data_IF_478370166192
#
_entry.id   IF_478370166192
#
_cell.length_a   1.000
_cell.length_b   1.000
_cell.length_c   1.000
_cell.angle_alpha   90.00
_cell.angle_beta   90.00
_cell.angle_gamma   90.00
#
_symmetry.space_group_name_H-M   'P 1'
#
loop_
_entity.id
_entity.type
_entity.pdbx_description
1 polymer ?
#
# COMPACT_ATOMS: atom_id res chain seq x y z
N UNK A 1 29.89 13.77 2.84
CA UNK A 1 29.80 11.65 2.86
C UNK A 1 29.03 11.22 1.81
N UNK A 2 29.13 9.73 1.66
CA UNK A 2 28.72 9.78 0.35
C UNK A 2 27.33 8.73 0.44
N UNK A 3 26.43 9.20 -0.35
CA UNK A 3 24.88 8.36 0.31
C UNK A 3 24.98 7.13 -0.04
N UNK A 4 24.26 6.43 1.28
CA UNK A 4 24.40 4.83 1.46
C UNK A 4 23.29 4.00 0.82
N UNK A 5 22.59 4.71 1.36
CA UNK A 5 20.78 4.57 1.32
C UNK A 5 19.61 5.24 0.56
N UNK A 6 18.66 4.68 -0.17
CA UNK A 6 18.27 5.21 -1.29
C UNK A 6 16.75 4.91 -1.04
N UNK A 7 15.57 5.53 -0.39
CA UNK A 7 14.11 5.07 -0.37
C UNK A 7 13.42 5.41 -1.67
N UNK A 8 12.93 5.14 -2.41
CA UNK A 8 11.64 4.93 -3.65
C UNK A 8 10.38 4.48 -3.26
N UNK A 9 9.25 5.74 -2.62
CA UNK A 9 7.91 5.39 -2.88
C UNK A 9 7.33 5.88 -4.23
N UNK A 10 5.99 5.54 -4.41
CA UNK A 10 5.06 5.96 -5.12
C UNK A 10 4.27 6.64 -4.42
N UNK A 11 3.50 7.49 -4.69
CA UNK A 11 2.14 7.83 -4.23
C UNK A 11 1.23 6.98 -3.85
N UNK A 12 0.37 7.47 -3.11
CA UNK A 12 -1.02 7.04 -1.95
C UNK A 12 -1.88 6.34 -3.48
N UNK A 13 -3.19 6.08 -3.02
CA UNK A 13 -4.07 5.68 -3.79
C UNK A 13 -4.36 7.24 -4.08
N UNK A 14 -5.24 7.34 -5.54
CA UNK A 14 -5.92 8.45 -6.10
C UNK A 14 -7.24 8.69 -6.04
N UNK A 15 -7.83 9.58 -5.34
CA UNK A 15 -9.22 10.14 -5.57
C UNK A 15 -10.19 9.10 -6.84
N UNK A 16 -9.43 9.25 -8.09
CA UNK A 16 -9.73 9.13 -9.48
C UNK A 16 -9.96 7.28 -9.55
N UNK A 17 -9.19 6.68 -8.82
CA UNK A 17 -8.97 5.17 -8.61
C UNK A 17 -10.39 4.58 -7.82
N UNK A 18 -11.21 5.20 -7.06
CA UNK A 18 -12.93 5.11 -6.19
C UNK A 18 -13.39 4.31 -7.51
N UNK A 19 -14.72 3.61 -7.42
CA UNK A 19 -15.14 2.72 -8.03
C UNK A 19 -16.56 3.64 -9.02
N UNK A 20 -16.33 4.90 -7.71
CA UNK A 20 -17.76 5.27 -7.89
C UNK A 20 -17.41 6.90 -7.65
N UNK A 21 -17.47 7.99 -9.09
CA UNK A 21 -17.47 9.48 -8.42
C UNK A 21 -18.71 9.97 -7.71
N UNK A 22 -19.14 11.37 -7.84
CA UNK A 22 -18.12 12.24 -8.64
C UNK A 22 -16.54 12.62 -7.62
N UNK A 23 -15.39 12.56 -8.66
CA UNK A 23 -13.89 12.63 -8.12
C UNK A 23 -13.86 13.95 -7.96
N UNK A 24 -13.15 14.73 -7.28
CA UNK A 24 -12.61 15.56 -6.75
C UNK A 24 -11.41 16.57 -8.03
N UNK A 25 -12.05 17.42 -8.36
CA UNK A 25 -11.39 18.46 -9.47
C UNK A 25 -9.99 18.63 -8.36
N UNK A 26 -8.76 18.68 -10.04
CA UNK A 26 -7.32 18.49 -9.23
C UNK A 26 -7.36 20.21 -8.67
N UNK A 27 -7.20 20.42 -7.53
CA UNK A 27 -6.62 21.37 -6.56
C UNK A 27 -5.63 22.57 -7.20
N UNK A 28 -4.44 21.81 -7.64
CA UNK A 28 -3.99 22.59 -8.42
C UNK A 28 -4.09 23.71 -9.85
N UNK A 29 -5.43 22.91 -10.40
CA UNK A 29 -6.02 23.01 -11.52
C UNK A 29 -5.23 22.74 -12.40
N UNK A 30 -4.70 22.18 -12.58
CA UNK A 30 -3.30 21.06 -13.12
C UNK A 30 -4.33 19.65 -13.57
N UNK A 31 -4.62 19.67 -14.85
CA UNK A 31 -5.90 18.20 -15.55
C UNK A 31 -4.41 17.03 -14.92
N UNK A 32 -5.38 16.07 -15.03
CA UNK A 32 -4.52 14.78 -13.88
C UNK A 32 -3.56 14.79 -12.45
N UNK A 33 -3.89 16.10 -12.56
CA UNK A 33 -2.94 16.24 -11.24
C UNK A 33 -3.95 16.16 -9.93
N UNK A 34 -4.72 14.71 -10.29
CA UNK A 34 -5.82 14.40 -8.82
C UNK A 34 -5.37 14.11 -7.62
N UNK A 35 -5.95 14.67 -6.28
CA UNK A 35 -5.49 14.29 -5.34
C UNK A 35 -5.62 12.39 -4.99
N UNK A 36 -4.88 12.43 -3.45
CA UNK A 36 -5.38 11.29 -3.32
C UNK A 36 -6.93 10.79 -2.38
N UNK A 37 -6.65 9.79 -2.67
CA UNK A 37 -8.38 9.26 -2.03
C UNK A 37 -8.05 9.39 0.07
N UNK A 38 -9.84 9.34 0.38
CA UNK A 38 -9.28 9.50 2.36
C UNK A 38 -8.12 8.39 2.51
N UNK A 39 -8.77 6.95 2.02
CA UNK A 39 -7.63 5.96 2.18
C UNK A 39 -5.99 6.25 2.04
N UNK A 40 -5.85 6.86 0.58
CA UNK A 40 -4.52 7.22 0.11
C UNK A 40 -4.31 8.06 0.94
N UNK A 41 -4.76 9.10 1.70
CA UNK A 41 -3.67 9.88 3.29
C UNK A 41 -3.86 9.06 4.05
N UNK A 42 -4.16 7.73 4.40
CA UNK A 42 -3.95 6.67 5.43
C UNK A 42 -3.08 5.79 5.20
N UNK A 43 -2.24 5.60 4.06
CA UNK A 43 -1.48 5.17 3.40
C UNK A 43 0.06 6.22 3.43
N UNK A 44 -0.19 7.26 2.99
CA UNK A 44 0.99 8.58 3.65
C UNK A 44 1.21 7.93 5.08
N UNK A 45 -0.04 8.26 6.29
CA UNK A 45 0.66 8.54 7.30
C UNK A 45 0.95 6.85 8.08
N UNK A 46 0.72 6.12 7.60
CA UNK A 46 1.26 4.44 7.57
C UNK A 46 3.00 4.24 7.24
N UNK A 47 2.94 5.01 6.00
CA UNK A 47 4.21 4.95 5.33
C UNK A 47 5.15 5.52 6.33
N UNK A 48 4.67 7.45 6.80
CA UNK A 48 5.32 7.80 7.72
C UNK A 48 5.68 7.36 9.00
N UNK A 49 4.87 6.58 9.47
CA UNK A 49 5.09 6.03 10.27
C UNK A 49 5.66 4.70 10.59
N UNK A 50 5.93 4.10 9.58
CA UNK A 50 6.64 2.70 9.03
C UNK A 50 8.05 3.30 8.85
N UNK A 51 8.64 4.34 8.46
CA UNK A 51 9.97 5.06 7.67
C UNK A 51 10.27 6.23 9.50
N UNK A 52 9.13 6.17 10.47
CA UNK A 52 9.67 7.09 11.84
C UNK A 52 10.79 5.45 12.46
N UNK A 53 9.42 3.92 12.29
CA UNK A 53 9.99 2.75 13.27
C UNK A 53 11.27 2.31 12.61
N UNK A 54 11.85 2.69 11.41
CA UNK A 54 13.16 2.15 11.29
C UNK A 54 14.47 3.13 11.64
N UNK A 55 15.30 1.94 11.56
CA UNK A 55 16.36 2.64 12.31
C UNK A 55 17.31 3.46 11.50
N UNK A 56 17.19 3.05 10.24
CA UNK A 56 18.03 4.28 8.92
C UNK A 56 17.06 5.10 8.34
N UNK A 57 16.83 5.95 9.35
CA UNK A 57 15.86 6.92 8.84
C UNK A 57 16.38 7.90 7.35
N UNK A 58 15.55 8.79 6.49
CA UNK A 58 15.57 9.31 5.48
C UNK A 58 16.15 10.24 6.14
N UNK A 59 17.19 11.18 5.93
CA UNK A 59 17.86 12.22 6.02
C UNK A 59 17.39 13.46 5.09
N UNK A 60 16.85 13.03 4.06
CA UNK A 60 16.39 14.03 3.03
C UNK A 60 15.17 13.69 2.59
N UNK A 61 14.05 14.54 2.15
CA UNK A 61 13.01 14.23 1.40
C UNK A 61 12.97 14.93 -0.02
N UNK A 62 12.84 13.80 -1.22
CA UNK A 62 12.50 14.74 -2.36
C UNK A 62 11.50 14.19 -2.51
N UNK A 63 10.23 15.09 -3.43
CA UNK A 63 9.11 15.03 -3.58
C UNK A 63 8.75 15.45 -5.44
N UNK A 64 8.17 14.81 -6.44
CA UNK A 64 7.76 14.80 -7.56
C UNK A 64 6.59 16.21 -7.25
N UNK A 65 6.92 16.99 -7.99
CA UNK A 65 5.56 18.46 -8.15
C UNK A 65 4.38 18.29 -7.93
N UNK A 66 4.22 16.96 -8.25
CA UNK A 66 2.43 16.87 -8.60
C UNK A 66 1.72 16.22 -7.42
N UNK A 67 0.59 17.12 -6.78
CA UNK A 67 -0.03 17.07 -5.67
C UNK A 67 0.17 15.93 -4.41
N UNK A 68 -0.76 14.74 -5.22
CA UNK A 68 -0.77 13.71 -4.65
C UNK A 68 0.82 12.86 -4.09
N UNK A 69 1.30 13.35 -4.90
CA UNK A 69 3.38 12.87 -4.14
C UNK A 69 3.44 13.75 -3.12
N UNK A 70 2.83 15.18 -3.13
CA UNK A 70 3.06 16.31 -1.98
C UNK A 70 2.84 15.98 -1.04
N UNK A 71 1.45 14.89 -1.15
CA UNK A 71 0.42 15.25 0.12
C UNK A 71 0.87 13.47 0.77
N UNK A 72 1.45 12.86 -0.06
CA UNK A 72 1.88 11.52 0.01
C UNK A 72 3.43 11.82 1.41
N UNK A 73 4.12 12.84 0.56
CA UNK A 73 5.58 13.29 0.99
C UNK A 73 5.41 14.17 2.57
N UNK A 74 4.06 15.01 2.80
CA UNK A 74 3.84 15.34 3.80
C UNK A 74 3.91 15.00 5.32
N UNK A 75 2.76 13.89 5.24
CA UNK A 75 3.23 13.51 6.92
C UNK A 75 4.55 12.85 7.07
N UNK A 76 5.54 12.36 6.29
CA UNK A 76 6.81 12.04 5.85
C UNK A 76 7.36 13.45 6.92
N UNK A 77 7.25 14.69 6.11
CA UNK A 77 7.96 15.79 6.45
C UNK A 77 7.81 15.96 7.50
N UNK A 78 6.44 15.91 8.13
CA UNK A 78 5.82 16.39 9.46
C UNK A 78 6.87 15.53 10.67
N UNK A 79 6.53 14.29 10.66
CA UNK A 79 7.73 13.35 11.44
C UNK A 79 8.73 13.10 11.76
N UNK A 80 9.38 13.62 10.69
CA UNK A 80 10.88 13.70 10.52
C UNK A 80 11.64 15.31 10.97
N UNK A 81 10.60 16.16 10.63
CA UNK A 81 10.43 18.04 10.95
C UNK A 81 11.52 18.08 9.79
N UNK A 82 11.19 17.86 8.83
CA UNK A 82 12.32 17.96 7.24
C UNK A 82 11.67 18.12 6.02
N UNK A 83 12.30 18.97 5.05
CA UNK A 83 11.68 20.19 4.61
C UNK A 83 11.82 19.17 3.55
N UNK A 84 10.54 19.41 1.88
CA UNK A 84 10.25 19.09 0.56
C UNK A 84 10.83 19.52 -0.04
N UNK A 85 12.06 18.83 -0.59
CA UNK A 85 12.74 19.15 -1.71
C UNK A 85 11.90 18.97 -3.04
N UNK A 86 11.66 19.71 -4.01
CA UNK A 86 10.68 19.46 -4.89
C UNK A 86 11.69 19.15 -6.16
N UNK A 87 11.98 17.97 -6.83
CA UNK A 87 12.50 17.70 -8.28
C UNK A 87 11.27 16.91 -9.50
N UNK A 88 12.14 18.03 -10.02
CA UNK A 88 11.18 17.67 -11.52
C UNK A 88 11.59 16.38 -12.33
N UNK A 89 12.98 16.37 -11.82
CA UNK A 89 12.90 14.81 -12.64
C UNK A 89 12.57 13.63 -12.49
N UNK A 90 12.03 13.16 -11.11
CA UNK A 90 11.12 11.92 -10.65
C UNK A 90 9.94 12.50 -11.09
N UNK A 91 9.40 13.84 -11.75
CA UNK A 91 8.03 13.82 -12.41
C UNK A 91 7.15 12.28 -12.59
N UNK A 92 6.07 12.22 -12.94
CA UNK A 92 5.05 11.53 -14.10
C UNK A 92 5.69 11.06 -15.11
N UNK A 93 5.78 10.16 -15.76
CA UNK A 93 5.70 9.62 -17.37
C UNK A 93 4.02 9.80 -18.02
N UNK A 94 4.61 10.37 -18.91
CA UNK A 94 3.18 10.67 -19.84
C UNK A 94 3.77 10.18 -21.27
N UNK A 95 3.19 9.37 -22.05
CA UNK A 95 3.18 8.94 -23.41
C UNK A 95 2.92 10.15 -24.81
N UNK A 96 4.03 9.76 -25.44
CA UNK A 96 3.85 10.96 -26.51
C UNK A 96 2.68 11.22 -27.27
N UNK A 97 1.75 9.81 -26.88
CA UNK A 97 0.55 10.10 -28.13
C UNK A 97 -0.91 10.99 -27.26
N UNK A 98 -0.60 11.38 -25.81
CA UNK A 98 -1.69 12.33 -25.58
C UNK A 98 -1.45 13.61 -25.98
N UNK A 99 -2.80 14.29 -26.36
CA UNK A 99 -2.84 15.59 -26.51
C UNK A 99 -2.39 16.97 -26.05
N UNK A 100 -2.27 16.67 -24.59
CA UNK A 100 -2.06 17.78 -23.76
C UNK A 100 -0.88 16.85 -22.71
N UNK A 101 0.68 17.04 -22.43
CA UNK A 101 1.37 16.32 -21.45
C UNK A 101 1.08 17.59 -20.75
N UNK A 102 0.75 17.17 -19.17
CA UNK A 102 0.34 17.95 -17.93
C UNK A 102 1.94 18.62 -17.57
N UNK A 103 1.72 19.68 -17.57
CA UNK A 103 3.17 20.00 -16.14
C UNK A 103 2.60 20.60 -14.71
N UNK A 104 3.57 20.43 -13.90
CA UNK A 104 3.11 20.62 -12.39
C UNK A 104 3.00 21.62 -12.43
N UNK A 105 2.16 22.30 -11.30
CA UNK A 105 1.69 23.50 -10.73
C UNK A 105 3.48 24.23 -10.51
N UNK A 106 3.45 25.65 -10.51
CA UNK A 106 4.22 26.21 -10.21
C UNK A 106 4.88 26.53 -8.80
N UNK A 107 5.82 26.78 -8.60
CA UNK A 107 5.93 26.44 -7.10
C UNK A 107 5.27 27.45 -6.07
N UNK A 108 5.05 28.72 -6.07
CA UNK A 108 4.02 29.47 -5.44
C UNK A 108 2.54 28.91 -5.53
N UNK A 109 1.43 28.12 -6.56
CA UNK A 109 0.71 27.10 -6.12
C UNK A 109 1.11 26.80 -5.10
N UNK A 110 1.89 25.62 -5.16
CA UNK A 110 1.97 24.57 -4.31
C UNK A 110 2.69 25.12 -3.01
N UNK A 111 2.85 25.94 -2.62
CA UNK A 111 3.56 26.68 -1.16
C UNK A 111 2.28 26.59 -0.64
N UNK A 112 0.90 27.75 -1.01
CA UNK A 112 -0.27 27.64 -0.60
C UNK A 112 -0.85 26.67 -0.51
N UNK A 113 -0.75 25.27 -0.85
CA UNK A 113 -1.40 23.86 -0.06
C UNK A 113 -0.68 23.36 0.84
N UNK A 114 1.33 23.68 0.89
CA UNK A 114 1.95 23.33 1.63
C UNK A 114 2.71 24.12 2.39
N UNK A 115 2.25 24.88 3.38
CA UNK A 115 3.07 26.07 3.62
C UNK A 115 4.29 26.05 4.75
N UNK A 116 5.14 26.24 4.25
CA UNK A 116 6.01 26.42 4.80
C UNK A 116 7.17 25.17 5.25
N UNK A 117 6.66 23.90 4.11
CA UNK A 117 7.28 22.62 4.15
C UNK A 117 7.64 22.43 2.73
N UNK A 118 7.83 23.33 1.90
CA UNK A 118 8.74 22.96 0.74
C UNK A 118 10.14 24.18 0.63
N UNK A 119 11.12 23.31 -0.09
CA UNK A 119 12.34 23.62 -0.37
C UNK A 119 12.39 24.55 -1.80
N UNK A 120 12.14 25.89 -1.76
CA UNK A 120 12.10 26.75 -2.83
C UNK A 120 13.61 27.01 -3.66
N UNK A 121 14.54 26.55 -2.96
CA UNK A 121 15.63 27.12 -3.43
C UNK A 121 16.36 25.49 -4.38
N UNK A 122 15.77 23.86 -3.80
CA UNK A 122 16.37 23.21 -4.78
C UNK A 122 15.60 23.36 -6.15
N UNK A 123 16.45 23.40 -7.49
CA UNK A 123 15.88 23.28 -8.80
C UNK A 123 15.87 22.07 -9.58
N UNK A 124 15.56 21.64 -10.26
CA UNK A 124 15.27 20.79 -11.30
C UNK A 124 16.66 20.27 -11.95
N UNK A 125 17.27 18.64 -11.45
CA UNK A 125 18.51 18.14 -11.78
C UNK A 125 17.85 17.90 -13.22
N UNK A 126 17.05 17.13 -13.67
CA UNK A 126 16.62 16.71 -15.27
C UNK A 126 14.94 17.54 -14.91
N UNK A 127 14.10 17.79 -16.20
CA UNK A 127 13.19 17.90 -16.33
C UNK A 127 12.52 16.94 -17.79
N UNK A 128 11.16 16.22 -17.43
CA UNK A 128 10.43 15.59 -18.22
C UNK A 128 10.27 15.93 -19.41
N UNK A 129 10.29 15.31 -20.37
CA UNK A 129 9.80 16.01 -22.01
C UNK A 129 8.00 16.46 -21.88
N UNK A 130 8.39 17.76 -22.41
CA UNK A 130 6.91 18.18 -22.70
C UNK A 130 6.09 17.67 -23.97
N UNK A 131 6.45 17.20 -24.57
CA UNK A 131 6.21 16.07 -25.44
C UNK A 131 5.67 14.84 -25.27
N UNK A 132 5.67 14.38 -24.19
CA UNK A 132 5.91 12.83 -23.84
C UNK A 132 7.11 12.15 -23.78
N UNK A 133 7.18 11.03 -23.43
CA UNK A 133 8.18 10.31 -23.40
C UNK A 133 7.86 8.87 -23.26
N UNK A 134 8.44 8.14 -23.96
CA UNK A 134 8.57 6.55 -24.63
C UNK A 134 9.10 6.09 -23.39
N UNK A 135 9.14 4.67 -23.27
CA UNK A 135 9.56 3.54 -22.35
C UNK A 135 10.72 3.58 -22.57
N UNK A 136 11.97 4.08 -23.53
CA UNK A 136 12.76 4.16 -23.44
C UNK A 136 13.01 5.79 -23.15
N UNK A 137 12.73 6.58 -23.42
CA UNK A 137 12.75 8.02 -22.68
C UNK A 137 13.09 8.46 -21.38
N UNK A 138 11.43 7.22 -20.56
CA UNK A 138 11.86 7.76 -19.49
C UNK A 138 12.92 7.03 -18.87
N UNK A 139 13.13 5.41 -19.16
CA UNK A 139 14.85 4.81 -18.63
C UNK A 139 15.75 6.24 -19.10
N UNK A 140 15.95 6.28 -20.14
CA UNK A 140 17.23 7.60 -20.44
C UNK A 140 17.12 8.53 -19.19
N UNK A 141 15.83 8.82 -19.16
CA UNK A 141 16.06 10.35 -18.37
C UNK A 141 16.29 9.82 -16.97
N UNK A 142 16.08 8.56 -16.20
CA UNK A 142 16.05 8.77 -14.61
C UNK A 142 17.80 7.81 -14.79
N UNK A 143 18.12 7.44 -15.96
CA UNK A 143 19.86 6.84 -16.38
C UNK A 143 20.32 8.38 -15.98
N UNK A 144 20.14 9.82 -16.76
CA UNK A 144 20.56 10.39 -16.86
C UNK A 144 20.25 11.39 -15.48
N UNK A 145 19.41 11.43 -14.48
CA UNK A 145 19.10 11.63 -13.33
C UNK A 145 20.48 11.81 -12.33
N UNK A 146 20.80 10.22 -12.24
CA UNK A 146 21.01 9.58 -11.04
C UNK A 146 22.43 10.47 -10.42
N UNK A 147 23.37 10.57 -11.83
CA UNK A 147 24.68 10.56 -11.51
C UNK A 147 24.62 12.62 -11.63
N UNK A 148 23.84 13.25 -11.96
CA UNK A 148 23.59 14.27 -11.56
C UNK A 148 23.38 15.09 -10.09
N UNK A 149 22.02 14.36 -10.07
CA UNK A 149 21.29 14.16 -8.45
C UNK A 149 22.38 13.79 -7.71
N UNK A 150 22.50 12.73 -7.28
CA UNK A 150 23.79 12.26 -6.06
C UNK A 150 24.93 13.15 -6.29
N UNK A 151 25.75 13.23 -7.18
CA UNK A 151 26.59 14.53 -7.20
C UNK A 151 26.29 15.89 -6.33
N UNK A 152 25.13 16.45 -7.34
CA UNK A 152 24.30 17.38 -6.83
C UNK A 152 24.36 17.75 -5.30
N UNK A 153 23.12 16.64 -4.47
CA UNK A 153 23.20 16.29 -3.05
C UNK A 153 23.97 16.12 -2.61
N UNK A 154 25.54 15.30 -2.41
CA UNK A 154 26.23 15.40 -1.89
C UNK A 154 27.36 16.64 -2.21
N UNK A 155 27.44 17.27 -3.09
CA UNK A 155 27.73 18.77 -3.00
C UNK A 155 27.04 19.88 -1.96
N UNK A 156 25.97 19.94 -1.98
CA UNK A 156 24.66 20.56 -1.08
C UNK A 156 24.82 19.71 0.40
N UNK A 157 24.66 18.46 0.64
CA UNK A 157 24.56 18.20 1.50
C UNK A 157 25.83 17.23 2.10
N UNK A 158 26.81 17.37 2.31
CA UNK A 158 27.97 16.62 2.42
C UNK A 158 27.63 15.64 3.85
N UNK A 159 26.91 15.99 4.71
CA UNK A 159 26.64 15.35 6.01
C UNK A 159 25.54 13.89 6.24
N UNK A 160 25.02 14.01 5.05
CA UNK A 160 23.79 13.46 4.34
C UNK A 160 23.69 11.92 3.74
N UNK A 161 23.33 10.80 4.38
CA UNK A 161 23.99 9.55 3.98
C UNK A 161 22.86 8.61 3.18
N UNK A 162 21.32 9.51 3.60
CA UNK A 162 19.96 8.30 3.47
C UNK A 162 18.88 9.52 2.53
N UNK A 163 18.64 9.10 1.91
CA UNK A 163 17.61 10.36 0.79
C UNK A 163 16.61 9.61 0.80
N UNK A 164 15.11 9.93 0.78
CA UNK A 164 14.16 9.90 0.46
C UNK A 164 13.54 10.26 -0.84
N UNK A 165 12.80 9.19 -1.77
CA UNK A 165 12.16 10.32 -3.11
C UNK A 165 10.89 9.67 -3.43
N UNK A 166 9.29 10.45 -3.64
CA UNK A 166 8.18 10.21 -3.25
C UNK A 166 7.61 10.72 -4.99
N UNK A 167 7.88 9.78 -5.79
CA UNK A 167 7.30 9.47 -7.35
C UNK A 167 6.01 8.69 -7.81
N UNK A 168 6.20 7.97 -8.74
CA UNK A 168 4.89 8.05 -10.15
C UNK A 168 5.46 6.49 -10.18
N UNK A 169 4.23 5.97 -10.73
CA UNK A 169 4.74 3.94 -10.94
C UNK A 169 6.02 4.00 -11.63
N UNK A 170 5.38 4.19 -12.84
CA UNK A 170 6.09 3.79 -14.16
C UNK A 170 7.71 4.75 -13.92
N UNK A 171 7.62 6.18 -13.54
CA UNK A 171 9.02 6.23 -12.86
C UNK A 171 9.98 5.70 -11.65
N UNK A 172 9.09 5.20 -10.58
CA UNK A 172 9.69 4.70 -10.16
C UNK A 172 10.70 3.54 -10.05
N UNK A 173 9.42 2.63 -11.27
CA UNK A 173 10.38 0.83 -11.92
C UNK A 173 11.78 1.80 -12.29
N UNK A 174 11.44 2.95 -13.70
CA UNK A 174 13.09 2.96 -14.04
C UNK A 174 13.93 3.77 -13.47
N UNK A 175 13.69 4.30 -12.29
CA UNK A 175 14.49 4.91 -11.37
C UNK A 175 15.33 3.70 -10.86
N UNK A 176 14.62 2.52 -10.40
CA UNK A 176 14.74 1.58 -9.83
C UNK A 176 15.97 0.40 -10.97
N UNK A 177 15.38 0.84 -12.01
CA UNK A 177 16.06 -0.20 -13.06
C UNK A 177 17.50 0.56 -13.20
N UNK A 178 17.62 1.48 -13.29
CA UNK A 178 18.51 2.37 -14.05
C UNK A 178 19.54 2.65 -12.54
N UNK A 179 19.31 2.28 -11.42
CA UNK A 179 19.85 2.45 -10.30
C UNK A 179 21.10 1.39 -10.14
N UNK A 180 20.22 0.38 -10.71
CA UNK A 180 21.06 -1.25 -10.32
C UNK A 180 21.97 -1.92 -11.27
N UNK A 181 21.93 -0.97 -12.70
CA UNK A 181 22.28 -0.86 -13.87
C UNK A 181 21.82 -1.65 -14.90
N UNK A 182 20.47 -1.97 -15.00
CA UNK A 182 19.77 -2.81 -16.15
C UNK A 182 19.60 -1.90 -17.20
N UNK A 183 19.45 -2.34 -18.66
CA UNK A 183 19.32 -1.37 -19.86
C UNK A 183 17.72 -0.77 -20.22
N UNK A 184 16.95 -1.82 -19.41
CA UNK A 184 15.40 -1.69 -19.47
C UNK A 184 14.48 -1.98 -18.48
N UNK A 185 13.44 -1.01 -19.11
CA UNK A 185 12.40 -1.43 -17.58
C UNK A 185 12.18 -2.90 -17.57
N UNK A 186 11.58 -3.57 -18.66
CA UNK A 186 11.12 -4.72 -18.40
C UNK A 186 12.13 -5.64 -18.42
N UNK A 187 13.37 -5.61 -17.54
CA UNK A 187 13.75 -6.47 -17.40
C UNK A 187 13.18 -7.15 -16.39
N UNK A 188 13.77 -8.62 -15.74
CA UNK A 188 14.00 -8.82 -14.62
C UNK A 188 14.44 -8.27 -13.48
N UNK A 189 15.01 -8.39 -12.58
CA UNK A 189 15.74 -7.80 -11.42
C UNK A 189 16.56 -9.19 -11.03
N UNK A 190 15.81 -10.88 -11.12
CA UNK A 190 16.69 -11.85 -10.67
C UNK A 190 16.46 -12.71 -11.91
N UNK A 191 17.50 -14.25 -11.69
CA UNK A 191 16.50 -15.28 -12.13
C UNK A 191 15.21 -15.80 -12.12
N UNK A 192 14.98 -15.35 -10.87
CA UNK A 192 13.41 -15.84 -10.80
C UNK A 192 12.23 -15.47 -11.62
N UNK A 193 12.95 -14.03 -12.31
CA UNK A 193 11.93 -13.25 -13.12
C UNK A 193 11.32 -12.12 -12.32
N UNK A 194 12.00 -11.83 -11.08
CA UNK A 194 11.40 -11.03 -9.90
C UNK A 194 11.23 -9.39 -10.95
N UNK A 195 10.12 -8.56 -10.45
CA UNK A 195 10.14 -7.48 -11.06
C UNK A 195 9.84 -6.38 -10.12
N UNK A 196 10.06 -5.22 -10.31
CA UNK A 196 10.20 -3.98 -9.11
C UNK A 196 8.46 -3.80 -8.95
N UNK A 197 8.22 -4.31 -8.11
CA UNK A 197 6.64 -3.97 -7.50
C UNK A 197 6.08 -2.12 -7.47
N UNK A 198 5.08 -2.11 -7.88
CA UNK A 198 4.93 -0.64 -7.73
C UNK A 198 3.28 -0.50 -7.72
N UNK A 199 3.06 -0.81 -6.43
CA UNK A 199 1.70 -0.45 -5.39
C UNK A 199 1.55 0.80 -5.25
N UNK A 200 0.12 1.20 -4.65
CA UNK A 200 -0.05 2.48 -4.27
C UNK A 200 0.66 2.65 -2.79
N UNK A 201 1.70 3.28 -2.85
CA UNK A 201 2.27 3.56 -1.64
C UNK A 201 3.02 2.97 -1.12
N UNK A 202 3.75 2.15 -2.29
CA UNK A 202 5.01 1.25 -1.89
C UNK A 202 6.20 1.46 -2.05
N UNK A 203 6.98 1.09 -1.18
CA UNK A 203 8.23 1.43 -0.88
C UNK A 203 9.53 0.82 -1.06
N UNK A 204 10.31 1.14 -1.89
CA UNK A 204 11.75 0.08 -2.41
C UNK A 204 12.73 0.99 -1.49
N UNK A 205 13.81 0.03 -1.31
CA UNK A 205 15.37 0.24 -0.46
C UNK A 205 15.73 0.02 -1.39
N UNK A 206 17.23 0.54 -1.71
CA UNK A 206 18.31 0.44 -2.34
C UNK A 206 19.53 0.57 -1.30
N UNK A 207 20.47 -0.18 -1.44
CA UNK A 207 22.12 0.21 -0.76
C UNK A 207 23.74 0.54 -1.40
N UNK A 208 24.08 0.77 -0.98
CA UNK A 208 25.21 1.13 -1.67
C UNK A 208 25.99 -0.13 -0.94
N UNK A 209 27.22 -0.89 -2.67
CA UNK A 209 27.52 -1.85 -1.31
C UNK A 209 28.94 -1.40 -0.86
N UNK A 210 29.40 -1.67 0.19
CA UNK A 210 30.03 -1.03 1.37
C UNK A 210 31.40 -1.15 1.04
N UNK A 211 31.93 -1.37 -0.26
CA UNK A 211 33.24 -1.27 -0.52
C UNK A 211 33.61 0.33 -1.51
N UNK A 212 32.42 0.48 -1.78
CA UNK A 212 32.05 1.41 -3.30
C UNK A 212 31.89 2.86 -2.38
N UNK A 213 31.81 3.27 -1.56
CA UNK A 213 32.03 4.03 -0.78
C UNK A 213 32.90 5.64 -1.53
N UNK A 214 34.09 5.57 -1.85
CA UNK A 214 34.82 6.52 -2.24
C UNK A 214 35.25 6.34 -3.91
N UNK A 215 34.03 5.89 -4.15
CA UNK A 215 34.19 5.99 -5.70
C UNK A 215 32.96 6.94 -6.17
N UNK A 216 33.23 7.33 -7.32
CA UNK A 216 32.12 7.94 -8.22
C UNK A 216 31.27 7.55 -8.28
N UNK A 217 29.99 7.95 -8.54
CA UNK A 217 28.40 7.73 -8.59
C UNK A 217 28.41 6.47 -9.77
N UNK A 218 29.23 7.08 -11.09
CA UNK A 218 29.15 5.37 -12.48
C UNK A 218 29.60 4.42 -12.14
N UNK A 219 30.42 4.42 -10.83
CA UNK A 219 31.54 3.19 -10.78
C UNK A 219 30.46 2.24 -9.38
N UNK A 220 29.48 3.19 -8.94
CA UNK A 220 28.80 2.70 -7.38
C UNK A 220 27.80 1.74 -7.75
N UNK A 221 27.76 0.79 -7.44
CA UNK A 221 26.67 -0.37 -7.21
C UNK A 221 25.92 -0.57 -6.47
N UNK A 222 24.48 -0.22 -6.82
CA UNK A 222 23.05 -0.37 -5.71
C UNK A 222 22.74 -2.13 -5.44
N UNK A 223 22.15 -2.15 -4.17
CA UNK A 223 21.41 -3.17 -4.41
C UNK A 223 20.17 -3.43 -3.44
N UNK A 224 19.27 -3.97 -3.78
CA UNK A 224 17.79 -3.65 -4.16
C UNK A 224 17.86 -4.19 -2.12
N UNK A 225 16.97 -3.98 -1.23
CA UNK A 225 16.96 -4.75 -0.04
C UNK A 225 16.02 -4.39 0.24
N UNK A 226 14.78 -3.80 -0.24
CA UNK A 226 13.19 -4.09 0.08
C UNK A 226 12.64 -3.51 -1.38
N UNK A 227 11.78 -4.33 -2.07
CA UNK A 227 10.94 -4.59 -3.31
C UNK A 227 9.46 -4.24 -2.86
N UNK A 228 9.12 -2.77 -3.26
CA UNK A 228 7.76 -2.65 -3.80
C UNK A 228 6.71 -2.74 -2.11
N UNK A 229 7.62 -2.74 -0.81
CA UNK A 229 7.06 -3.41 0.23
C UNK A 229 5.59 -2.22 0.73
N UNK A 230 4.59 -2.91 0.90
CA UNK A 230 3.48 -2.55 1.25
C UNK A 230 3.29 -3.25 2.53
N UNK A 231 3.83 -3.86 3.49
CA UNK A 231 3.65 -4.65 4.67
C UNK A 231 2.79 -3.72 6.11
N UNK A 232 3.09 -2.34 5.92
CA UNK A 232 3.15 -1.58 6.54
C UNK A 232 1.53 -0.84 6.89
N UNK A 233 0.99 -1.20 4.84
CA UNK A 233 -0.32 -1.36 4.82
C UNK A 233 -1.37 -1.92 5.65
N UNK A 234 -2.89 -0.89 6.22
CA UNK A 234 -3.42 -1.81 6.48
C UNK A 234 -3.96 -2.69 5.51
N UNK A 235 -4.46 -2.11 4.13
CA UNK A 235 -4.81 -2.69 3.19
C UNK A 235 -4.10 -3.61 2.47
N UNK A 236 -3.00 -3.80 2.75
CA UNK A 236 -1.40 -4.39 1.98
C UNK A 236 -1.74 -3.22 0.75
N UNK A 237 -1.21 -4.52 -0.31
CA UNK A 237 -0.98 -3.68 -1.61
C UNK A 237 -2.15 -3.66 -2.93
N UNK A 238 -1.94 -2.35 -3.07
CA UNK A 238 -3.57 -2.03 -3.79
C UNK A 238 -2.62 -1.67 -5.47
N UNK A 239 -3.25 -1.55 -6.61
CA UNK A 239 -2.87 -1.07 -7.37
C UNK A 239 -1.62 -0.62 -8.31
N UNK A 240 -1.55 -2.31 -8.63
CA UNK A 240 -0.07 -2.64 -8.58
C UNK A 240 0.26 -2.12 -10.18
N UNK A 241 1.16 -1.50 -10.66
CA UNK A 241 1.35 -1.33 -11.86
C UNK A 241 2.53 -1.86 -12.59
N UNK A 242 2.91 -2.13 -13.63
CA UNK A 242 4.21 -2.34 -14.51
C UNK A 242 3.94 -2.09 -15.84
N UNK A 243 5.17 -1.69 -16.61
CA UNK A 243 4.79 -1.59 -17.92
C UNK A 243 4.85 -2.34 -18.75
N UNK A 244 4.37 -4.06 -18.34
CA UNK A 244 3.83 -5.05 -19.30
C UNK A 244 1.99 -4.42 -19.21
N UNK A 245 1.52 -3.70 -18.52
CA UNK A 245 0.12 -3.34 -18.70
C UNK A 245 -0.30 -2.79 -19.65
N UNK A 246 0.59 -1.89 -20.91
CA UNK A 246 0.34 -1.17 -21.94
C UNK A 246 -0.64 -0.20 -21.81
N UNK A 247 -0.62 -0.23 -20.40
CA UNK A 247 -1.46 1.59 -20.03
C UNK A 247 -0.59 2.46 -18.93
N UNK A 248 -1.20 4.05 -19.42
CA UNK A 248 -0.49 4.93 -18.43
C UNK A 248 -0.84 4.59 -17.12
N UNK A 249 0.32 4.54 -16.12
CA UNK A 249 -0.20 4.19 -14.38
C UNK A 249 -1.34 5.32 -14.52
N UNK A 250 -2.17 4.73 -14.01
CA UNK A 250 -3.87 5.59 -13.00
C UNK A 250 -4.65 6.64 -14.06
N UNK A 251 -4.20 5.72 -15.55
CA UNK A 251 -4.92 6.41 -16.68
C UNK A 251 -6.50 6.11 -16.85
N UNK A 252 -7.31 7.24 -17.09
CA UNK A 252 -8.75 6.42 -16.80
C UNK A 252 -9.10 5.18 -17.54
N UNK A 253 -8.24 4.99 -18.78
CA UNK A 253 -8.40 3.68 -20.04
C UNK A 253 -7.70 2.62 -18.61
N UNK A 254 -6.49 2.60 -17.90
CA UNK A 254 -6.31 1.52 -17.40
C UNK A 254 -7.11 1.06 -15.69
N UNK A 255 -8.11 2.29 -14.87
CA UNK A 255 -9.17 2.22 -14.03
C UNK A 255 -10.24 1.30 -15.14
N UNK A 256 -10.33 2.09 -16.10
CA UNK A 256 -11.61 1.62 -16.90
C UNK A 256 -11.50 -0.93 -17.36
N UNK A 257 -9.82 -0.27 -17.78
CA UNK A 257 -9.93 -1.72 -17.92
C UNK A 257 -9.76 -2.61 -16.67
N UNK A 258 -9.02 -2.02 -15.46
CA UNK A 258 -9.48 -2.68 -14.51
C UNK A 258 -11.05 -3.37 -13.89
N UNK A 259 -11.78 -2.19 -13.77
CA UNK A 259 -12.87 -2.43 -13.75
C UNK A 259 -13.93 -3.58 -14.34
N UNK A 260 -12.90 -3.55 -16.11
CA UNK A 260 -14.02 -4.37 -16.91
C UNK A 260 -13.21 -5.85 -16.35
N UNK A 261 -12.19 -6.17 -16.02
CA UNK A 261 -11.41 -7.75 -15.89
C UNK A 261 -12.27 -7.97 -14.27
N UNK A 262 -12.30 -7.02 -13.47
CA UNK A 262 -13.13 -7.20 -12.52
C UNK A 262 -14.56 -7.73 -12.50
N UNK A 263 -15.27 -7.06 -13.50
CA UNK A 263 -16.37 -7.19 -13.77
C UNK A 263 -16.72 -8.78 -14.86
N UNK A 264 -15.71 -8.86 -15.71
CA UNK A 264 -15.57 -10.06 -16.41
C UNK A 264 -14.79 -11.68 -15.78
N UNK A 265 -14.47 -11.51 -14.26
CA UNK A 265 -13.62 -12.58 -13.32
C UNK A 265 -14.79 -13.08 -12.64
N UNK A 266 -16.11 -12.19 -12.55
CA UNK A 266 -17.70 -12.71 -11.95
C UNK A 266 -18.03 -14.09 -12.38
N UNK A 267 -17.80 -13.69 -14.06
CA UNK A 267 -18.24 -14.77 -15.06
C UNK A 267 -17.94 -16.36 -15.23
N UNK A 268 -16.91 -16.55 -14.76
CA UNK A 268 -16.05 -17.78 -14.90
C UNK A 268 -15.13 -18.29 -13.52
N UNK A 269 -16.21 -19.42 -12.82
CA UNK A 269 -15.68 -19.74 -11.83
C UNK A 269 -16.03 -19.24 -10.59
N UNK A 270 -16.74 -20.02 -9.47
CA UNK A 270 -17.35 -19.74 -8.20
C UNK A 270 -16.00 -19.67 -7.06
N UNK A 271 -14.94 -18.21 -7.27
CA UNK A 271 -14.87 -18.00 -6.35
C UNK A 271 -15.09 -16.86 -6.06
N UNK A 272 -16.24 -16.76 -4.73
CA UNK A 272 -16.29 -15.39 -4.44
C UNK A 272 -15.09 -15.20 -3.58
N UNK A 273 -15.40 -13.99 -4.27
CA UNK A 273 -14.21 -12.45 -3.81
C UNK A 273 -14.97 -11.80 -2.47
N UNK A 274 -15.13 -12.93 -1.51
CA UNK A 274 -15.14 -12.18 -0.27
C UNK A 274 -14.53 -11.27 1.04
N UNK A 275 -15.01 -10.35 0.61
CA UNK A 275 -14.42 -9.13 1.54
C UNK A 275 -14.66 -9.56 3.02
N UNK A 276 -13.67 -9.86 3.84
CA UNK A 276 -13.47 -10.15 5.12
C UNK A 276 -13.83 -8.55 5.90
N UNK A 277 -14.50 -8.45 6.24
CA UNK A 277 -15.58 -7.49 7.40
C UNK A 277 -15.32 -7.77 8.93
N UNK A 278 -14.34 -7.11 9.53
CA UNK A 278 -14.37 -7.79 11.30
C UNK A 278 -15.36 -6.21 11.58
N UNK A 279 -16.50 -7.04 12.39
CA UNK A 279 -17.29 -6.27 13.19
C UNK A 279 -17.72 -6.53 14.76
N UNK A 280 -17.70 -5.69 15.36
CA UNK A 280 -17.59 -5.64 16.83
C UNK A 280 -19.26 -5.95 17.17
N UNK A 281 -19.55 -6.65 17.80
CA UNK A 281 -21.28 -6.99 18.38
C UNK A 281 -21.28 -6.30 19.84
N UNK A 282 -21.46 -5.48 20.02
CA UNK A 282 -22.53 -4.80 21.25
C UNK A 282 -23.12 -5.24 22.00
N UNK A 283 -23.39 -6.61 22.61
CA UNK A 283 -24.86 -6.77 23.45
C UNK A 283 -25.01 -6.71 24.37
N UNK A 284 -26.46 -5.91 24.77
CA UNK A 284 -26.35 -4.84 25.86
C UNK A 284 -26.91 -6.08 27.08
N UNK A 285 -25.64 -5.62 27.89
CA UNK A 285 -25.88 -6.48 29.57
C UNK A 285 -27.43 -5.25 30.18
N UNK A 286 -28.60 -6.09 30.62
CA UNK A 286 -29.36 -5.24 30.95
C UNK A 286 -29.48 -5.54 32.58
N UNK A 287 -28.61 -6.34 32.95
CA UNK A 287 -28.64 -6.72 34.34
C UNK A 287 -27.12 -7.02 34.91
N UNK A 288 -26.16 -5.65 35.66
CA UNK A 288 -24.91 -5.53 36.22
C UNK A 288 -24.25 -6.67 37.18
N UNK A 289 -25.45 -7.17 37.99
CA UNK A 289 -25.52 -8.37 38.53
C UNK A 289 -24.97 -9.72 37.82
N UNK A 290 -26.04 -9.92 37.23
CA UNK A 290 -26.49 -11.44 36.00
C UNK A 290 -25.30 -11.19 34.73
N UNK A 291 -24.04 -11.51 34.43
CA UNK A 291 -23.13 -11.85 33.38
C UNK A 291 -23.97 -12.97 32.59
N UNK A 292 -24.42 -12.41 31.76
CA UNK A 292 -25.28 -13.46 30.86
C UNK A 292 -24.03 -14.04 29.61
N UNK A 293 -23.53 -14.92 30.19
CA UNK A 293 -21.87 -15.28 29.11
C UNK A 293 -22.73 -16.13 28.52
N UNK A 294 -22.62 -15.44 27.02
CA UNK A 294 -23.33 -15.70 25.93
C UNK A 294 -22.21 -16.99 25.37
N UNK A 295 -23.09 -18.36 25.27
CA UNK A 295 -22.32 -19.21 25.24
C UNK A 295 -22.07 -19.77 24.25
N UNK A 296 -20.28 -20.40 24.42
CA UNK A 296 -19.44 -20.00 23.07
C UNK A 296 -20.09 -21.05 22.06
N UNK A 297 -21.28 -21.82 22.35
CA UNK A 297 -22.05 -22.76 21.00
C UNK A 297 -23.39 -21.82 20.62
N UNK A 298 -23.00 -20.59 21.41
CA UNK A 298 -24.53 -20.07 20.58
C UNK A 298 -24.55 -19.69 19.24
N UNK A 299 -25.60 -20.21 18.13
CA UNK A 299 -25.83 -19.26 16.90
C UNK A 299 -25.59 -18.17 16.58
N UNK A 300 -24.92 -17.68 16.10
CA UNK A 300 -24.84 -16.23 14.83
C UNK A 300 -25.94 -15.82 13.90
N UNK A 301 -26.92 -15.19 14.07
CA UNK A 301 -27.49 -14.97 12.71
C UNK A 301 -27.93 -13.79 12.22
N UNK A 302 -27.79 -13.24 11.06
CA UNK A 302 -27.70 -11.93 10.61
C UNK A 302 -28.72 -11.86 9.53
N UNK A 303 -29.55 -10.54 9.49
CA UNK A 303 -29.95 -10.39 8.14
C UNK A 303 -30.03 -8.80 7.75
N UNK A 304 -29.83 -8.41 6.57
CA UNK A 304 -29.63 -6.85 6.32
C UNK A 304 -28.28 -6.48 6.70
N UNK A 305 -27.54 -6.29 6.79
CA UNK A 305 -26.24 -5.96 6.88
C UNK A 305 -25.89 -4.75 6.42
N UNK A 306 -26.09 -4.51 5.42
CA UNK A 306 -26.63 -3.75 4.07
C UNK A 306 -27.58 -2.02 5.00
N UNK A 307 -28.02 -2.93 5.59
CA UNK A 307 -28.93 -1.78 5.90
C UNK A 307 -28.95 -0.61 6.86
N UNK A 308 -29.38 0.29 7.16
CA UNK A 308 -28.90 1.02 8.60
C UNK A 308 -29.50 0.42 10.10
N UNK A 309 -30.38 -0.56 9.69
CA UNK A 309 -30.81 -1.30 10.80
C UNK A 309 -31.37 -2.89 10.40
N UNK A 310 -29.77 -3.41 10.65
CA UNK A 310 -29.19 -4.90 10.48
C UNK A 310 -30.68 -5.89 11.60
N UNK A 311 -30.86 -6.46 11.72
CA UNK A 311 -31.22 -8.02 12.48
C UNK A 311 -29.99 -8.60 12.76
N UNK A 312 -30.14 -9.20 13.82
CA UNK A 312 -28.65 -9.95 14.85
C UNK A 312 -29.62 -11.03 15.86
N UNK A 313 -29.54 -12.34 15.57
CA UNK A 313 -29.93 -13.30 16.29
C UNK A 313 -28.86 -13.86 16.98
N UNK A 314 -28.99 -13.76 17.93
CA UNK A 314 -27.48 -14.14 18.91
C UNK A 314 -28.16 -15.52 20.09
N UNK A 315 -27.79 -17.05 19.62
CA UNK A 315 -28.77 -17.64 20.51
C UNK A 315 -29.93 -17.66 19.82
N UNK A 316 -31.15 -17.62 20.91
CA UNK A 316 -32.33 -17.17 21.22
C UNK A 316 -33.16 -15.90 21.30
N UNK A 317 -32.30 -14.76 21.16
CA UNK A 317 -32.22 -13.37 21.30
C UNK A 317 -31.92 -13.05 19.47
N UNK A 318 -33.46 -11.87 19.10
CA UNK A 318 -33.26 -11.23 18.26
C UNK A 318 -32.98 -9.94 18.85
N UNK A 319 -32.04 -9.06 18.11
CA UNK A 319 -31.79 -7.78 18.57
C UNK A 319 -31.87 -7.03 16.83
N UNK A 320 -32.04 -5.33 16.91
CA UNK A 320 -31.87 -4.65 16.00
C UNK A 320 -30.54 -4.00 16.27
N UNK A 321 -29.94 -4.24 15.25
CA UNK A 321 -28.08 -3.15 15.24
C UNK A 321 -28.46 -1.67 15.00
N UNK A 322 -27.78 -0.75 15.56
CA UNK A 322 -27.95 0.59 14.85
C UNK A 322 -25.95 0.49 15.18
N UNK A 323 -25.12 0.89 13.70
CA UNK A 323 -24.22 1.12 13.09
C UNK A 323 -23.71 2.70 14.22
N UNK A 324 -22.24 2.06 14.20
CA UNK A 324 -21.42 3.42 15.26
C UNK A 324 -20.15 3.26 14.39
N UNK A 325 -19.38 4.85 14.34
CA UNK A 325 -17.88 4.50 14.14
C UNK A 325 -17.40 4.84 15.68
N UNK A 326 -16.13 3.96 15.55
CA UNK A 326 -15.54 3.69 16.64
C UNK A 326 -14.55 4.62 17.10
N UNK A 327 -14.81 5.35 17.74
CA UNK A 327 -13.28 6.87 18.42
C UNK A 327 -12.46 6.07 19.03
N UNK A 328 -11.94 5.61 17.91
CA UNK A 328 -10.44 5.29 18.78
C UNK A 328 -9.98 3.82 17.82
N UNK A 329 -8.73 2.99 18.32
CA UNK A 329 -8.42 1.61 17.88
C UNK A 329 -9.28 0.69 18.44
N UNK A 330 -10.12 0.02 17.88
CA UNK A 330 -10.15 -1.68 18.73
C UNK A 330 -9.20 -2.05 18.35
N UNK A 331 -8.64 -3.57 18.49
CA UNK A 331 -7.78 -4.61 17.78
C UNK A 331 -8.02 -5.44 18.54
N UNK A 332 -8.82 -6.93 17.02
CA UNK A 332 -8.80 -8.08 17.61
C UNK A 332 -7.77 -9.41 17.70
N UNK A 333 -7.40 -9.88 18.48
CA UNK A 333 -6.03 -11.17 18.15
C UNK A 333 -7.34 -12.70 17.88
N UNK A 334 -6.94 -13.28 16.81
CA UNK A 334 -7.74 -14.61 16.80
C UNK A 334 -7.77 -15.64 17.53
N UNK A 335 -7.98 -16.17 18.04
CA UNK A 335 -7.47 -16.77 19.37
C UNK A 335 -7.36 -18.61 18.07
N UNK A 336 -6.26 -18.87 18.50
CA UNK A 336 -6.13 -20.43 17.91
C UNK A 336 -6.89 -21.53 17.99
N UNK A 337 -7.94 -21.66 18.86
CA UNK A 337 -8.84 -22.17 19.09
C UNK A 337 -10.07 -22.56 17.93
N UNK A 338 -10.50 -21.84 16.89
CA UNK A 338 -11.24 -22.55 15.85
C UNK A 338 -11.18 -22.28 14.73
N UNK A 339 -10.32 -23.89 14.12
CA UNK A 339 -10.40 -23.93 12.55
C UNK A 339 -10.58 -25.60 12.93
N UNK A 340 -11.52 -25.58 13.32
CA UNK A 340 -12.48 -27.50 12.75
C UNK A 340 -13.28 -27.13 10.93
N UNK A 341 -12.57 -27.45 10.32
CA UNK A 341 -13.58 -27.36 8.94
C UNK A 341 -14.11 -28.75 8.97
N UNK A 342 -15.80 -28.67 9.04
CA UNK A 342 -16.52 -29.66 8.47
C UNK A 342 -16.73 -29.91 7.42
N UNK A 343 -15.88 -30.82 6.89
CA UNK A 343 -16.28 -31.02 5.41
C UNK A 343 -17.55 -32.18 5.57
N UNK A 344 -18.67 -31.56 5.06
CA UNK A 344 -20.10 -32.24 4.91
C UNK A 344 -19.39 -33.21 3.66
N UNK A 345 -19.28 -34.61 3.87
CA UNK A 345 -20.33 -35.84 3.08
C UNK A 345 -20.01 -37.37 3.99
N UNK A 346 -21.53 -37.83 3.75
CA UNK A 346 -21.59 -39.00 4.56
C UNK A 346 -21.24 -40.26 3.65
N UNK A 347 -21.69 -41.12 3.71
CA UNK A 347 -21.64 -42.40 3.91
C UNK A 347 -21.04 -43.45 4.41
N UNK A 348 -21.86 -44.19 5.20
CA UNK A 348 -21.60 -45.81 6.16
C UNK A 348 -20.80 -46.68 5.48
N UNK A 349 -20.14 -47.25 6.14
CA UNK A 349 -20.50 -48.62 6.87
C UNK A 349 -19.21 -49.64 7.66
N UNK A 350 -19.58 -50.12 8.35
CA UNK A 350 -19.40 -51.26 9.15
C UNK A 350 -17.95 -51.73 9.26
N UNK A 351 -17.33 -51.82 10.58
CA UNK A 351 -16.74 -52.93 11.43
C UNK A 351 -15.10 -53.63 10.62
N UNK A 352 -14.23 -53.70 11.38
CA UNK A 352 -14.19 -54.31 12.69
C UNK A 352 -12.66 -54.50 13.07
N UNK A 353 -12.19 -55.46 14.23
CA UNK A 353 -11.55 -55.33 15.54
C UNK A 353 -10.30 -55.72 15.01
N UNK A 354 -8.95 -55.87 15.88
CA UNK A 354 -8.29 -56.07 16.03
C UNK A 354 -6.78 -55.69 16.25
N UNK A 355 -6.64 -55.55 17.30
CA UNK A 355 -4.50 -56.03 17.47
C UNK A 355 -3.75 -55.90 16.73
N UNK A 356 -2.32 -55.24 16.54
CA UNK A 356 -1.35 -55.52 17.10
C UNK A 356 0.02 -54.85 17.59
N UNK A 357 0.64 -54.74 18.29
CA UNK A 357 1.76 -54.22 18.54
C UNK A 357 3.13 -54.26 17.91
N UNK A 358 3.80 -53.08 17.48
CA UNK A 358 5.14 -52.99 17.83
C UNK A 358 5.78 -51.70 17.65
N UNK A 359 7.11 -51.66 18.05
CA UNK A 359 7.95 -50.83 17.91
C UNK A 359 8.83 -50.45 17.33
N UNK A 360 8.48 -49.18 16.87
CA UNK A 360 10.01 -48.43 16.55
C UNK A 360 9.99 -47.12 16.66
N UNK A 361 10.96 -46.67 17.15
CA UNK A 361 12.16 -45.64 17.41
C UNK A 361 11.51 -44.12 16.08
N UNK A 362 11.34 -43.43 16.42
CA UNK A 362 12.01 -42.58 15.04
C UNK A 362 11.33 -40.95 15.23
N UNK A 363 12.72 -40.22 16.09
CA UNK A 363 12.01 -38.76 16.03
C UNK A 363 11.88 -38.21 15.06
N UNK A 364 10.50 -38.02 15.19
CA UNK A 364 9.86 -36.46 14.11
C UNK A 364 9.19 -35.53 15.34
N UNK A 365 10.33 -34.36 15.27
CA UNK A 365 9.97 -32.88 15.43
C UNK A 365 8.22 -32.74 15.20
N UNK A 366 7.67 -32.22 16.56
CA UNK A 366 6.05 -31.45 15.90
C UNK A 366 6.09 -29.93 15.09
N UNK A 367 5.11 -30.47 13.53
CA UNK A 367 5.58 -29.33 13.34
C UNK A 367 4.95 -27.94 13.89
N UNK A 368 5.91 -27.07 13.43
CA UNK A 368 6.15 -25.77 13.72
C UNK A 368 4.80 -25.57 13.56
N UNK A 369 3.61 -25.10 14.70
CA UNK A 369 2.92 -23.94 14.98
C UNK A 369 2.88 -22.86 14.53
N UNK A 370 2.85 -22.51 13.03
CA UNK A 370 2.62 -21.07 12.07
C UNK A 370 1.17 -20.32 12.84
N UNK A 371 1.72 -19.93 13.65
CA UNK A 371 0.67 -18.71 14.40
C UNK A 371 0.74 -17.57 13.18
N UNK A 372 -0.69 -17.63 12.10
CA UNK A 372 -0.97 -16.23 11.93
C UNK A 372 -0.63 -15.24 12.59
N UNK A 373 -0.20 -14.09 12.79
CA UNK A 373 -0.35 -13.35 13.73
C UNK A 373 -0.62 -11.96 12.47
N UNK A 374 -1.98 -12.57 12.71
CA UNK A 374 -2.89 -10.95 12.03
C UNK A 374 -3.05 -10.55 13.30
N UNK A 375 -3.19 -8.89 13.40
CA UNK A 375 -3.85 -8.17 13.88
C UNK A 375 -4.95 -8.00 12.90
N UNK A 376 -6.36 -7.96 13.53
CA UNK A 376 -7.24 -7.36 12.81
C UNK A 376 -7.92 -6.22 13.72
N UNK A 377 -7.76 -4.62 12.38
CA UNK A 377 -8.40 -3.60 13.00
C UNK A 377 -9.93 -3.26 12.94
N UNK A 378 -10.72 -3.41 14.26
CA UNK A 378 -12.24 -3.32 14.00
C UNK A 378 -12.33 -1.67 13.80
N UNK A 379 -13.57 -1.05 12.60
CA UNK A 379 -13.65 0.41 12.53
C UNK A 379 -14.87 0.64 12.67
N UNK A 380 -15.79 -0.45 12.57
CA UNK A 380 -17.53 -0.46 12.80
C UNK A 380 -18.10 -0.99 13.84
N UNK A 381 -18.81 -0.59 14.65
CA UNK A 381 -19.46 -1.28 15.45
C UNK A 381 -21.47 -1.48 15.58
N UNK A 382 -21.27 -1.97 15.89
CA UNK A 382 -23.09 -2.45 15.84
C UNK A 382 -23.51 -2.65 16.86
N UNK A 383 -24.13 -1.87 17.91
CA UNK A 383 -24.60 -1.72 18.54
C UNK A 383 -26.14 -2.66 18.62
N UNK A 384 -26.31 -3.62 19.92
CA UNK A 384 -27.38 -4.52 19.21
C UNK A 384 -28.45 -3.49 20.84
N UNK A 385 -29.90 -3.56 20.43
CA UNK A 385 -31.22 -3.24 21.24
C UNK A 385 -31.95 -4.46 20.74
N UNK A 386 -32.47 -5.13 22.19
CA UNK A 386 -33.34 -6.51 22.19
C UNK A 386 -34.44 -6.15 21.71
N UNK A 387 -34.91 -6.58 20.83
CA UNK A 387 -36.40 -6.42 20.39
C UNK A 387 -37.58 -7.18 21.05
N UNK A 388 -38.20 -6.15 22.01
CA UNK A 388 -39.36 -7.33 22.54
C UNK A 388 -40.11 -7.28 21.75
N UNK A 389 -40.90 -9.09 21.31
CA UNK A 389 -41.77 -9.11 20.29
C UNK A 389 -41.80 -8.78 18.63
N UNK A 390 -41.23 -9.66 17.96
CA UNK A 390 -41.84 -10.21 16.87
C UNK A 390 -42.92 -11.08 16.47
#
# INVERSE_FOLDING_TARGET
>A
MTIKMIYVARHGYRSNWLPHGPYPEPPTGVNSDVPLAEHGLEQARELAHYLLSVDNQPELLFSSPFFRCLQTTEPIAEVMELPIHIERGIGEWYKPDRDVIPEPAPFEVLENFFPGKLNGEWGATVVPSNKGETETDIFDRCREFWPRFIARVEQQYPDVEKLMLVTHAATKIALGMSLLGFSSCREPIDEDGTIIRSGACSLDKYELLQEEEDLPFPQRHWKMTMNGNTEFLSRGEEMHWDFRSGFEAGSDAEVKARSTAAATATDSDDAEDTEHVYVCLDVPNHNYRERHEISHTATLQYAGLDRESPLVKVGENIYEGTWKKLIGTELAFPSAATTKRKTADGAADSLHDENEKSNHDGSTEPPEKVLSERIYRIVDHLELNEVDHL
#
